data_IF_204864007824
#
_entry.id   IF_204864007824
#
_cell.length_a   1.000
_cell.length_b   1.000
_cell.length_c   1.000
_cell.angle_alpha   90.00
_cell.angle_beta   90.00
_cell.angle_gamma   90.00
#
_symmetry.space_group_name_H-M   'P 1'
#
loop_
_entity.id
_entity.type
_entity.pdbx_description
1 polymer ?
#
# COMPACT_ATOMS: atom_id res chain seq x y z
N UNK A 1 -32.15 -11.37 -9.45
CA UNK A 1 -32.80 -11.22 -8.54
C UNK A 1 -31.06 -10.67 -7.67
N UNK A 2 -31.47 -9.68 -6.64
CA UNK A 2 -30.25 -8.95 -5.93
C UNK A 2 -29.56 -10.06 -5.01
N UNK A 3 -28.23 -10.01 -5.35
CA UNK A 3 -27.72 -11.53 -4.07
C UNK A 3 -27.94 -10.66 -3.07
N UNK A 4 -28.67 -11.75 -1.95
CA UNK A 4 -29.14 -11.11 -1.01
C UNK A 4 -27.99 -11.02 -0.19
N UNK A 5 -28.08 -10.12 0.84
CA UNK A 5 -26.93 -9.33 1.94
C UNK A 5 -26.11 -10.18 2.31
N UNK A 6 -26.09 -10.94 2.86
CA UNK A 6 -25.25 -12.57 3.25
C UNK A 6 -24.66 -13.11 2.56
N UNK A 7 -25.28 -12.92 1.29
CA UNK A 7 -24.08 -13.78 0.08
C UNK A 7 -23.01 -12.47 -0.23
N UNK A 8 -23.61 -11.71 -0.64
CA UNK A 8 -22.37 -10.20 -0.89
C UNK A 8 -21.31 -10.48 0.27
N UNK A 9 -21.50 -10.71 1.19
CA UNK A 9 -20.76 -10.17 2.70
C UNK A 9 -19.94 -11.77 2.11
N UNK A 10 -20.31 -12.91 2.26
CA UNK A 10 -19.15 -13.94 2.07
C UNK A 10 -18.21 -13.89 1.29
N UNK A 11 -18.77 -13.45 -0.21
CA UNK A 11 -17.69 -13.17 -1.43
C UNK A 11 -16.71 -11.84 -0.84
N UNK A 12 -17.58 -10.92 -0.87
CA UNK A 12 -16.36 -9.85 -0.04
C UNK A 12 -15.17 -10.68 1.37
N UNK A 13 -15.85 -11.59 2.01
CA UNK A 13 -14.63 -11.85 3.19
C UNK A 13 -13.84 -13.53 2.18
N UNK A 14 -14.41 -13.93 1.31
CA UNK A 14 -13.55 -14.85 0.18
C UNK A 14 -12.42 -14.15 -0.31
N UNK A 15 -13.28 -13.27 -0.48
CA UNK A 15 -11.57 -11.78 -1.51
C UNK A 15 -10.63 -11.32 -0.67
N UNK A 16 -11.34 -11.57 0.87
CA UNK A 16 -10.50 -10.20 2.07
C UNK A 16 -9.33 -11.21 2.23
N UNK A 17 -7.96 -10.44 2.50
CA UNK A 17 -6.88 -11.37 3.30
C UNK A 17 -6.97 -10.88 4.67
N UNK A 18 -5.83 -11.34 5.82
CA UNK A 18 -5.72 -10.79 6.87
C UNK A 18 -4.60 -9.79 7.03
N UNK A 19 -5.10 -8.37 7.71
CA UNK A 19 -4.10 -7.79 7.93
C UNK A 19 -2.64 -8.55 8.22
N UNK A 20 -2.55 -9.17 9.27
CA UNK A 20 -1.38 -10.12 9.59
C UNK A 20 -0.53 -10.80 8.54
N UNK A 21 -1.53 -10.86 7.17
CA UNK A 21 -0.73 -11.70 6.13
C UNK A 21 0.09 -10.89 5.28
N UNK A 22 -0.37 -9.26 5.03
CA UNK A 22 0.25 -8.30 4.40
C UNK A 22 1.43 -7.69 5.34
N UNK A 23 0.54 -7.23 6.66
CA UNK A 23 1.43 -6.21 7.26
C UNK A 23 2.00 -6.99 8.53
N UNK A 24 3.09 -7.22 9.04
CA UNK A 24 3.75 -7.91 10.07
C UNK A 24 4.88 -7.63 10.26
N UNK A 25 5.81 -8.46 11.32
CA UNK A 25 7.30 -8.25 11.79
C UNK A 25 8.43 -8.63 10.38
N UNK A 26 7.92 -8.91 9.97
CA UNK A 26 8.54 -9.78 8.42
C UNK A 26 8.20 -8.85 7.38
N UNK A 27 7.15 -8.65 6.73
CA UNK A 27 7.02 -8.10 5.91
C UNK A 27 6.20 -6.51 6.45
N UNK A 28 7.02 -5.59 6.42
CA UNK A 28 6.67 -4.34 7.32
C UNK A 28 5.94 -3.80 5.63
N UNK A 29 4.93 -2.52 6.02
CA UNK A 29 4.58 -1.54 5.12
C UNK A 29 5.19 -0.14 5.22
N UNK A 30 5.52 0.27 4.01
CA UNK A 30 5.70 1.41 4.06
C UNK A 30 4.97 2.72 4.02
N UNK A 31 5.58 4.04 4.66
CA UNK A 31 5.24 4.93 4.15
C UNK A 31 5.96 6.03 3.70
N UNK A 32 5.75 6.92 2.56
CA UNK A 32 6.61 8.17 2.19
C UNK A 32 5.89 9.20 2.67
N UNK A 33 6.27 10.43 2.79
CA UNK A 33 6.15 11.93 3.08
C UNK A 33 6.79 12.88 2.28
N UNK A 34 6.39 13.32 1.59
CA UNK A 34 7.16 15.02 1.31
C UNK A 34 7.51 15.31 2.28
N UNK A 35 8.19 16.72 2.85
CA UNK A 35 7.85 17.76 3.71
C UNK A 35 9.12 18.63 3.50
N UNK A 36 8.87 20.08 3.77
CA UNK A 36 9.62 20.73 3.63
C UNK A 36 10.52 20.93 5.31
N UNK A 37 9.31 20.66 6.43
CA UNK A 37 10.27 20.42 7.42
C UNK A 37 10.80 19.06 7.80
N UNK A 38 11.80 18.98 8.68
CA UNK A 38 12.10 18.47 9.34
C UNK A 38 11.69 17.01 10.21
N UNK A 39 11.33 15.97 10.02
CA UNK A 39 9.76 15.26 10.88
C UNK A 39 10.86 14.31 11.72
N UNK A 40 10.41 14.26 13.55
CA UNK A 40 11.08 13.52 13.96
C UNK A 40 9.49 12.75 14.91
N UNK A 41 8.77 13.34 14.94
CA UNK A 41 7.20 12.40 15.87
C UNK A 41 6.97 11.52 14.55
N UNK A 42 6.27 10.68 15.21
CA UNK A 42 5.53 9.42 14.11
C UNK A 42 4.45 9.42 13.85
N UNK A 43 3.79 10.67 14.27
CA UNK A 43 2.24 10.96 14.29
C UNK A 43 2.50 12.11 12.96
N UNK A 44 3.83 12.38 12.73
CA UNK A 44 3.83 13.35 11.63
C UNK A 44 4.18 12.64 10.05
N UNK A 45 4.19 11.15 10.21
CA UNK A 45 4.28 10.27 8.93
C UNK A 45 2.86 9.65 8.93
N UNK A 46 1.79 9.76 10.25
CA UNK A 46 1.03 8.85 9.87
C UNK A 46 -0.15 9.49 9.23
N UNK A 47 -1.55 9.11 9.25
CA UNK A 47 -2.20 10.14 7.97
C UNK A 47 -2.30 11.59 8.89
N UNK A 48 -3.01 12.67 7.83
CA UNK A 48 -2.91 14.05 7.70
C UNK A 48 -3.97 14.34 9.63
N UNK A 49 -3.75 15.05 10.26
CA UNK A 49 -4.34 14.78 11.44
C UNK A 49 -5.93 16.08 10.83
N UNK A 50 -6.89 14.81 11.76
CA UNK A 50 -8.49 15.30 11.53
C UNK A 50 -8.45 16.97 11.84
N UNK A 51 -7.56 17.64 12.84
CA UNK A 51 -8.05 19.75 12.54
C UNK A 51 -7.27 19.56 11.42
N UNK A 52 -6.38 19.40 10.68
CA UNK A 52 -5.53 19.69 9.39
C UNK A 52 -6.54 19.00 7.91
N UNK A 53 -7.67 18.25 8.27
CA UNK A 53 -8.65 17.59 6.97
C UNK A 53 -8.60 18.57 5.83
N UNK A 54 -8.39 19.70 5.51
CA UNK A 54 -8.76 20.89 4.49
C UNK A 54 -7.41 20.90 3.56
N UNK A 55 -6.66 19.53 4.19
CA UNK A 55 -5.25 19.74 3.29
C UNK A 55 -5.65 18.01 2.78
N UNK A 56 -5.99 17.44 3.19
CA UNK A 56 -6.76 16.18 2.33
C UNK A 56 -7.83 16.36 0.97
N UNK A 57 -6.56 15.88 -0.14
CA UNK A 57 -7.06 16.29 -1.61
C UNK A 57 -7.93 14.28 -1.92
N UNK A 58 -8.83 14.90 -2.94
CA UNK A 58 -9.10 14.19 -3.36
C UNK A 58 -8.20 12.91 -3.53
N UNK A 59 -7.92 11.55 -3.38
CA UNK A 59 -7.54 10.25 -3.78
C UNK A 59 -8.12 8.76 -4.47
N UNK A 60 -7.54 8.64 -5.33
CA UNK A 60 -8.25 6.50 -5.58
C UNK A 60 -9.11 6.31 -4.69
N UNK A 61 -8.61 6.28 -3.59
CA UNK A 61 -9.43 5.40 -2.27
C UNK A 61 -9.16 6.57 -1.05
N UNK A 62 -10.06 7.69 -1.51
CA UNK A 62 -9.98 9.07 0.03
C UNK A 62 -10.84 9.99 -0.56
N UNK A 63 -12.11 10.57 -0.32
CA UNK A 63 -12.52 11.66 -0.57
C UNK A 63 -11.87 12.93 -0.33
N UNK A 64 -11.99 13.95 -0.45
CA UNK A 64 -11.50 14.94 0.20
C UNK A 64 -11.86 15.38 1.26
N UNK A 65 -11.23 15.79 2.38
CA UNK A 65 -11.51 15.94 3.91
C UNK A 65 -11.15 14.49 4.54
N UNK A 66 -11.45 13.30 4.14
CA UNK A 66 -11.27 12.10 5.13
C UNK A 66 -9.57 11.84 5.07
N UNK A 67 -8.88 11.84 6.09
CA UNK A 67 -7.52 11.58 6.19
C UNK A 67 -7.21 9.52 6.08
N UNK A 68 -7.27 9.24 4.92
CA UNK A 68 -7.05 7.52 5.17
C UNK A 68 -5.36 7.97 4.95
N UNK A 69 -4.88 6.38 5.50
CA UNK A 69 -3.81 5.80 6.01
C UNK A 69 -2.99 5.18 4.89
N UNK A 70 -2.46 5.61 3.95
CA UNK A 70 -1.43 5.22 2.84
C UNK A 70 -0.26 4.25 2.48
N UNK A 71 -0.33 3.24 2.79
CA UNK A 71 0.99 2.77 2.82
C UNK A 71 1.08 1.52 1.12
N UNK A 72 2.61 1.37 0.72
CA UNK A 72 2.77 0.78 0.00
C UNK A 72 3.87 -0.73 1.11
N UNK A 73 3.60 -1.54 0.21
CA UNK A 73 4.35 -2.69 0.32
C UNK A 73 6.39 -2.63 -0.41
N UNK A 74 6.16 -1.59 -0.96
CA UNK A 74 8.00 -1.18 -0.71
C UNK A 74 7.91 0.34 -0.90
N UNK A 75 9.17 0.63 -1.08
CA UNK A 75 9.32 2.34 -0.88
C UNK A 75 9.52 2.50 -2.61
N UNK A 76 10.26 2.32 -3.03
CA UNK A 76 9.64 2.28 -4.76
C UNK A 76 8.04 2.37 -4.93
N UNK A 77 7.16 1.77 -4.57
CA UNK A 77 5.47 1.79 -5.10
C UNK A 77 5.25 3.27 -4.25
N UNK A 78 5.95 3.51 -3.50
CA UNK A 78 5.45 4.52 -2.38
C UNK A 78 5.68 5.89 -3.65
N UNK A 79 7.14 5.93 -3.68
CA UNK A 79 7.31 7.28 -4.36
C UNK A 79 6.88 7.09 -5.56
N UNK A 80 6.61 5.91 -6.82
CA UNK A 80 5.82 6.63 -7.48
C UNK A 80 4.52 6.99 -7.51
N UNK A 81 3.74 6.20 -6.23
CA UNK A 81 2.60 6.69 -6.26
C UNK A 81 2.67 8.32 -5.95
N UNK A 82 3.25 8.90 -5.21
CA UNK A 82 3.51 10.67 -4.88
C UNK A 82 4.38 11.18 -6.38
N UNK A 83 4.08 10.38 -7.81
CA UNK A 83 4.55 11.11 -9.03
C UNK A 83 5.69 11.29 -8.87
N UNK A 84 7.20 10.62 -8.27
CA UNK A 84 8.17 10.42 -8.29
C UNK A 84 9.11 11.87 -7.64
N UNK A 85 8.80 12.43 -6.86
CA UNK A 85 9.28 13.69 -6.60
C UNK A 85 10.65 13.66 -6.06
N UNK A 86 11.26 14.37 -5.89
CA UNK A 86 12.97 14.47 -5.19
C UNK A 86 12.98 14.10 -3.94
N UNK A 87 14.39 13.33 -3.88
CA UNK A 87 14.51 12.05 -2.90
C UNK A 87 14.88 13.56 -1.21
N UNK A 88 15.61 14.77 -1.50
CA UNK A 88 15.62 15.60 -0.85
C UNK A 88 14.60 15.97 0.37
N UNK A 89 13.68 15.87 0.50
CA UNK A 89 12.31 15.95 1.04
C UNK A 89 11.88 15.26 1.31
N UNK A 90 12.08 14.06 1.40
CA UNK A 90 11.61 12.82 1.59
C UNK A 90 11.60 12.06 3.05
N UNK A 91 10.88 11.62 3.29
CA UNK A 91 11.08 10.81 4.85
C UNK A 91 9.75 9.45 4.76
N UNK A 92 10.87 9.11 5.65
CA UNK A 92 10.53 7.42 5.18
C UNK A 92 9.75 6.38 6.47
N UNK A 93 9.03 5.99 6.65
CA UNK A 93 8.82 4.67 7.85
C UNK A 93 8.71 3.35 7.45
N UNK A 94 8.65 2.56 8.52
CA UNK A 94 8.19 1.02 8.47
C UNK A 94 7.05 1.34 9.30
N UNK A 95 6.39 0.70 8.78
CA UNK A 95 5.18 0.28 9.38
C UNK A 95 4.59 -1.33 9.73
N UNK A 96 4.19 -1.78 10.85
CA UNK A 96 3.70 -2.82 11.31
C UNK A 96 2.52 -2.75 12.26
N UNK A 97 1.91 -4.04 11.97
CA UNK A 97 0.80 -4.72 12.91
C UNK A 97 1.32 -4.62 14.20
N UNK A 98 0.51 -4.01 14.99
CA UNK A 98 0.39 -4.51 16.41
C UNK A 98 -0.14 -6.31 17.33
N UNK A 99 -0.11 -6.68 16.24
CA UNK A 99 -0.91 -8.44 15.81
C UNK A 99 -1.98 -8.18 17.05
N UNK A 100 -2.68 -6.93 17.40
CA UNK A 100 -4.03 -6.81 18.45
C UNK A 100 -4.99 -7.64 18.26
N UNK A 101 -5.61 -7.60 16.73
CA UNK A 101 -6.64 -7.38 16.33
C UNK A 101 -6.66 -8.98 15.02
N UNK A 102 -6.70 -10.00 15.20
CA UNK A 102 -6.30 -11.32 14.20
C UNK A 102 -7.19 -11.60 13.21
N UNK A 103 -8.68 -10.89 13.88
CA UNK A 103 -9.83 -10.95 13.04
C UNK A 103 -9.56 -9.67 11.91
N UNK A 104 -8.96 -9.04 11.82
CA UNK A 104 -9.34 -7.47 10.74
C UNK A 104 -8.39 -8.06 9.63
N UNK A 105 -9.24 -7.67 8.14
CA UNK A 105 -9.28 -8.35 6.87
C UNK A 105 -9.07 -6.98 6.17
N UNK A 106 -8.58 -7.32 5.22
CA UNK A 106 -7.88 -6.28 3.75
C UNK A 106 -8.77 -7.05 2.80
N UNK A 107 -9.57 -6.21 2.34
CA UNK A 107 -9.88 -5.82 1.10
C UNK A 107 -9.33 -6.00 -0.43
N UNK A 108 -8.98 -7.43 -0.87
CA UNK A 108 -7.76 -7.31 -1.33
C UNK A 108 -8.68 -7.52 -3.05
N UNK A 109 -8.56 -6.30 -3.94
CA UNK A 109 -8.79 -5.67 -5.24
C UNK A 109 -7.59 -6.35 -6.12
N UNK A 110 -6.29 -6.63 -5.48
CA UNK A 110 -5.22 -7.19 -6.41
C UNK A 110 -5.53 -8.51 -7.74
N UNK A 111 -5.93 -7.82 -9.02
CA UNK A 111 -5.86 -8.42 -9.72
C UNK A 111 -5.33 -9.95 -10.40
N UNK A 112 -3.90 -9.63 -9.72
CA UNK A 112 -2.38 -10.79 -9.95
C UNK A 112 -3.29 -12.42 -9.33
N UNK A 113 -4.01 -12.06 -7.96
CA UNK A 113 -4.76 -13.07 -7.27
C UNK A 113 -5.51 -13.87 -8.38
N UNK A 114 -5.69 -13.84 -9.51
CA UNK A 114 -6.90 -14.23 -10.47
C UNK A 114 -6.19 -14.90 -11.91
N UNK A 115 -5.15 -14.34 -11.89
CA UNK A 115 -4.15 -15.17 -12.80
C UNK A 115 -3.79 -16.30 -12.30
N UNK A 116 -2.83 -16.13 -11.19
CA UNK A 116 -2.60 -17.40 -10.37
C UNK A 116 -3.75 -18.36 -10.04
N UNK A 117 -5.27 -17.68 -9.89
CA UNK A 117 -6.09 -18.91 -10.07
C UNK A 117 -6.16 -19.14 -11.30
N UNK A 118 -6.46 -18.83 -12.53
CA UNK A 118 -6.53 -19.59 -13.34
C UNK A 118 -5.14 -20.37 -13.89
N UNK A 119 -4.39 -20.46 -13.49
CA UNK A 119 -2.80 -21.17 -13.45
C UNK A 119 -3.31 -22.46 -12.61
N UNK A 120 -3.58 -22.24 -11.61
CA UNK A 120 -3.84 -23.33 -10.77
C UNK A 120 -5.42 -23.89 -10.39
N UNK A 121 -6.09 -23.42 -11.72
CA UNK A 121 -7.39 -23.89 -11.89
C UNK A 121 -7.10 -25.92 -12.74
N UNK A 122 -5.95 -26.13 -13.19
CA UNK A 122 -5.58 -27.29 -13.37
C UNK A 122 -5.58 -28.57 -12.11
N UNK A 123 -5.64 -27.85 -10.83
CA UNK A 123 -5.55 -28.53 -10.03
C UNK A 123 -6.80 -28.74 -9.37
N UNK A 124 -7.71 -29.87 -9.71
CA UNK A 124 -8.99 -29.84 -9.25
C UNK A 124 -8.96 -30.21 -7.73
N UNK A 125 -8.23 -30.79 -7.01
CA UNK A 125 -8.25 -31.12 -5.48
C UNK A 125 -8.33 -29.96 -4.25
N UNK A 126 -8.51 -28.90 -4.44
CA UNK A 126 -8.35 -27.44 -4.00
C UNK A 126 -9.36 -26.57 -3.39
N UNK A 127 -11.00 -26.71 -2.77
CA UNK A 127 -11.70 -26.16 -2.20
C UNK A 127 -11.91 -24.87 -2.42
N UNK A 128 -10.97 -24.29 -1.56
CA UNK A 128 -10.59 -23.02 -1.11
C UNK A 128 -10.23 -22.25 -2.39
N UNK A 129 -9.40 -22.37 -3.23
CA UNK A 129 -9.53 -21.92 -4.62
C UNK A 129 -10.73 -21.51 -5.70
N UNK A 130 -11.48 -23.04 -5.49
CA UNK A 130 -12.48 -22.66 -6.18
C UNK A 130 -13.41 -21.47 -5.34
N UNK A 131 -13.68 -21.62 -4.19
CA UNK A 131 -14.49 -20.22 -4.00
C UNK A 131 -14.09 -18.73 -4.05
N UNK A 132 -12.87 -18.96 -3.95
CA UNK A 132 -11.82 -17.29 -4.46
C UNK A 132 -12.31 -17.55 -5.65
N UNK A 133 -12.23 -18.07 -6.18
CA UNK A 133 -12.47 -17.81 -8.50
C UNK A 133 -13.95 -17.37 -8.31
N UNK A 134 -15.12 -18.08 -7.67
CA UNK A 134 -16.56 -17.72 -7.50
C UNK A 134 -16.66 -16.42 -7.18
N UNK A 135 -16.01 -16.20 -6.17
CA UNK A 135 -16.03 -14.95 -5.56
C UNK A 135 -15.43 -14.09 -6.48
N UNK A 136 -14.40 -13.70 -6.68
CA UNK A 136 -14.15 -12.83 -7.58
C UNK A 136 -14.48 -12.50 -9.00
N UNK A 137 -15.30 -13.73 -9.56
CA UNK A 137 -16.10 -13.57 -10.73
C UNK A 137 -17.56 -13.12 -10.67
N UNK A 138 -18.04 -13.19 -9.54
CA UNK A 138 -19.02 -12.45 -8.98
C UNK A 138 -18.83 -11.35 -8.23
N UNK A 139 -17.71 -11.01 -8.34
CA UNK A 139 -16.99 -9.43 -7.93
C UNK A 139 -16.51 -8.87 -9.17
N UNK A 140 -16.55 -9.33 -10.18
CA UNK A 140 -15.09 -9.18 -11.10
C UNK A 140 -15.85 -7.27 -11.45
N UNK A 141 -17.41 -7.03 -11.68
CA UNK A 141 -17.43 -6.00 -12.22
C UNK A 141 -17.39 -4.20 -10.89
N UNK A 142 -17.05 -5.08 -9.92
CA UNK A 142 -16.30 -4.29 -8.84
C UNK A 142 -15.10 -3.77 -9.12
N UNK A 143 -14.14 -5.08 -9.00
CA UNK A 143 -12.74 -4.61 -9.25
C UNK A 143 -12.35 -4.03 -10.56
N UNK A 144 -13.14 -4.33 -11.89
CA UNK A 144 -12.70 -3.65 -12.68
C UNK A 144 -13.03 -2.26 -12.47
N UNK A 145 -14.45 -1.91 -12.03
CA UNK A 145 -14.51 -0.41 -11.70
C UNK A 145 -13.46 0.45 -10.66
N UNK A 146 -13.14 -0.80 -9.90
CA UNK A 146 -12.01 -0.10 -9.10
C UNK A 146 -10.27 -0.15 -9.49
N UNK A 147 -10.38 -0.48 -11.00
CA UNK A 147 -8.77 -0.67 -11.98
C UNK A 147 -9.17 0.02 -13.09
N UNK A 148 -10.16 1.08 -13.24
CA UNK A 148 -10.14 1.74 -13.96
C UNK A 148 -9.25 2.64 -14.20
N UNK A 149 -8.74 2.65 -16.01
CA UNK A 149 -7.79 3.88 -15.71
C UNK A 149 -7.78 4.88 -16.56
N UNK A 150 -7.60 6.11 -15.77
CA UNK A 150 -8.01 7.73 -16.69
C UNK A 150 -7.46 7.72 -17.50
N UNK A 151 -8.01 8.33 -18.95
CA UNK A 151 -7.18 8.86 -20.10
C UNK A 151 -6.82 9.87 -20.30
N UNK A 152 -7.23 11.27 -19.17
CA UNK A 152 -7.44 12.51 -19.42
C UNK A 152 -6.37 13.05 -17.70
N UNK A 153 -4.93 13.06 -17.71
CA UNK A 153 -4.05 13.08 -16.63
C UNK A 153 -4.62 14.50 -15.92
N UNK A 154 -5.06 15.43 -15.94
CA UNK A 154 -4.89 16.68 -15.20
C UNK A 154 -6.74 17.03 -14.91
N UNK A 155 -7.61 15.96 -15.14
CA UNK A 155 -8.97 16.68 -14.72
C UNK A 155 -9.34 16.74 -13.68
N UNK A 156 -10.41 17.42 -12.99
CA UNK A 156 -10.47 17.81 -11.67
C UNK A 156 -11.93 16.81 -11.05
N UNK A 157 -12.15 16.60 -12.30
CA UNK A 157 -13.26 15.44 -11.60
C UNK A 157 -12.06 14.05 -12.60
N UNK A 158 -12.08 13.01 -11.77
CA UNK A 158 -11.52 11.55 -12.08
C UNK A 158 -12.63 10.71 -12.08
N UNK A 159 -13.15 10.05 -13.01
CA UNK A 159 -14.03 8.99 -13.15
C UNK A 159 -13.39 7.48 -12.46
N UNK A 160 -12.18 7.40 -12.87
CA UNK A 160 -11.53 6.64 -11.72
C UNK A 160 -11.76 6.53 -10.54
N UNK A 161 -12.17 7.50 -9.56
CA UNK A 161 -11.48 7.02 -8.40
C UNK A 161 -13.48 7.25 -7.67
N UNK A 162 -14.43 7.64 -8.65
CA UNK A 162 -15.86 7.45 -8.42
C UNK A 162 -16.20 5.85 -7.27
N UNK A 163 -16.03 4.82 -7.83
CA UNK A 163 -16.63 3.62 -7.42
C UNK A 163 -15.27 3.28 -6.22
N UNK A 164 -13.69 3.44 -6.11
CA UNK A 164 -12.81 3.29 -5.07
C UNK A 164 -13.23 3.93 -3.88
N UNK A 165 -13.72 5.56 -3.86
CA UNK A 165 -13.88 6.46 -2.87
C UNK A 165 -15.54 5.73 -2.03
N UNK A 166 -16.13 5.61 -3.34
CA UNK A 166 -17.65 5.31 -2.81
C UNK A 166 -17.78 3.96 -1.84
N UNK A 167 -16.69 2.88 -2.23
CA UNK A 167 -16.17 1.47 -1.76
C UNK A 167 -15.35 1.96 -0.42
N UNK A 168 -14.36 2.94 -0.35
CA UNK A 168 -14.16 3.44 0.85
C UNK A 168 -14.67 4.31 2.03
N UNK A 169 -15.98 4.79 1.71
CA UNK A 169 -16.81 5.24 2.31
C UNK A 169 -17.71 4.44 2.95
N UNK A 170 -18.21 3.31 2.09
CA UNK A 170 -18.58 2.20 2.66
C UNK A 170 -17.74 1.76 4.12
N UNK A 171 -16.13 1.45 3.25
CA UNK A 171 -15.63 0.83 4.62
C UNK A 171 -15.43 1.66 5.79
N UNK A 172 -15.32 2.78 5.80
CA UNK A 172 -15.15 4.22 6.79
C UNK A 172 -15.93 3.94 7.94
N UNK A 173 -17.53 3.82 7.06
CA UNK A 173 -18.96 3.74 8.22
C UNK A 173 -19.34 2.22 8.77
N UNK A 174 -18.73 1.35 8.23
CA UNK A 174 -18.98 -0.05 8.81
C UNK A 174 -18.29 -0.72 9.91
N UNK A 175 -18.53 -0.15 11.32
CA UNK A 175 -17.52 -0.30 12.35
C UNK A 175 -17.57 -1.28 12.69
N UNK A 176 -18.78 -2.59 11.95
CA UNK A 176 -19.12 -3.69 12.28
C UNK A 176 -18.60 -4.83 11.64
N UNK A 177 -18.13 -4.68 10.32
CA UNK A 177 -17.04 -4.90 9.30
C UNK A 177 -15.89 -4.97 9.84
N UNK A 178 -15.42 -6.42 9.56
CA UNK A 178 -13.98 -6.93 9.80
C UNK A 178 -12.96 -6.37 8.67
N UNK A 179 -13.41 -6.20 7.49
CA UNK A 179 -12.67 -5.26 6.32
C UNK A 179 -12.47 -4.03 7.00
N UNK A 180 -11.31 -3.63 7.25
CA UNK A 180 -10.54 -2.43 7.54
C UNK A 180 -10.01 -1.26 6.54
N UNK A 181 -9.55 -2.28 5.59
CA UNK A 181 -8.80 -1.22 3.99
C UNK A 181 -9.06 -2.10 3.16
N UNK A 182 -8.33 -1.16 2.23
CA UNK A 182 -8.10 -2.04 0.70
C UNK A 182 -7.19 -2.62 0.44
N UNK A 183 -6.72 -3.17 -0.22
CA UNK A 183 -5.29 -3.87 -1.16
C UNK A 183 -5.35 -3.76 -2.61
N UNK A 184 -4.41 -2.82 -3.56
CA UNK A 184 -4.55 -2.43 -4.69
C UNK A 184 -3.32 -2.69 -5.44
N UNK A 185 -3.15 -2.88 -6.28
CA UNK A 185 -1.93 -2.47 -7.15
C UNK A 185 -2.30 -1.22 -8.12
N UNK A 186 -0.74 -0.93 -7.48
CA UNK A 186 -0.02 0.50 -8.16
C UNK A 186 -0.51 0.43 -10.23
N UNK A 187 -0.78 1.49 -10.39
CA UNK A 187 -1.68 1.59 -12.07
C UNK A 187 -0.54 2.96 -12.63
N UNK A 188 0.40 2.98 -12.01
CA UNK A 188 1.30 4.11 -12.03
C UNK A 188 2.77 3.37 -12.92
N UNK A 189 3.01 2.00 -12.91
CA UNK A 189 3.75 1.10 -13.19
C UNK A 189 3.11 0.43 -14.08
N UNK A 190 4.06 0.09 -15.79
CA UNK A 190 3.61 -0.82 -16.95
C UNK A 190 3.87 -2.04 -16.49
N UNK A 191 3.46 -3.15 -16.08
CA UNK A 191 4.23 -4.68 -16.26
C UNK A 191 3.10 -5.64 -15.40
N UNK A 192 3.20 -6.53 -16.61
CA UNK A 192 2.60 -7.87 -15.99
C UNK A 192 3.03 -8.68 -15.27
N UNK A 193 3.88 -8.16 -14.22
CA UNK A 193 4.68 -8.72 -12.70
C UNK A 193 5.15 -8.07 -12.26
N UNK A 194 4.65 -7.07 -11.23
CA UNK A 194 5.13 -6.26 -10.30
C UNK A 194 4.87 -7.42 -8.52
N UNK A 195 4.08 -8.73 -8.47
CA UNK A 195 3.97 -9.32 -7.41
C UNK A 195 3.47 -8.50 -6.07
N UNK A 196 4.39 -8.79 -5.23
CA UNK A 196 3.86 -8.09 -3.88
C UNK A 196 4.33 -6.74 -3.47
N UNK A 197 5.65 -6.59 -4.40
CA UNK A 197 6.19 -5.09 -4.57
C UNK A 197 5.95 -4.17 -4.84
N UNK A 198 4.35 -4.32 -6.12
CA UNK A 198 3.57 -2.99 -6.72
C UNK A 198 2.31 -2.55 -5.27
N UNK A 199 2.42 -3.82 -4.73
CA UNK A 199 1.50 -3.72 -3.91
C UNK A 199 1.15 -2.22 -3.09
N UNK A 200 -0.17 -1.47 -2.61
CA UNK A 200 -0.37 -0.81 -2.01
C UNK A 200 -1.90 -1.22 -1.49
N UNK A 201 -1.50 -0.38 0.35
CA UNK A 201 -2.76 -0.57 1.22
C UNK A 201 -3.59 0.56 1.61
N UNK A 202 -4.47 1.03 1.39
CA UNK A 202 -5.26 2.39 2.15
C UNK A 202 -6.16 1.72 3.38
N UNK A 203 -6.26 2.31 4.56
CA UNK A 203 -6.93 2.09 5.27
C UNK A 203 -7.40 3.68 5.32
N UNK A 204 -9.29 3.38 5.81
CA UNK A 204 -9.79 4.66 6.05
C UNK A 204 -10.08 5.03 7.49
N UNK A 205 -10.04 6.04 8.31
CA UNK A 205 -10.21 6.47 9.66
C UNK A 205 -12.25 5.62 9.61
N UNK A 206 -11.65 4.87 10.61
CA UNK A 206 -13.22 4.45 10.97
C UNK A 206 -13.69 5.37 12.42
N UNK A 207 -14.59 6.17 12.07
CA UNK A 207 -14.37 7.23 13.73
C UNK A 207 -15.94 7.67 13.81
N UNK A 208 -16.05 8.38 14.89
CA UNK A 208 -17.42 8.70 15.28
C UNK A 208 -17.17 10.06 14.85
N UNK A 209 -18.17 11.49 14.71
CA UNK A 209 -18.27 12.69 14.92
C UNK A 209 -17.47 13.09 16.19
N UNK A 210 -17.59 12.39 17.31
CA UNK A 210 -17.02 13.21 18.18
C UNK A 210 -15.42 12.50 18.47
N UNK A 211 -15.24 11.44 17.98
CA UNK A 211 -13.62 11.23 17.45
C UNK A 211 -12.71 12.50 17.40
N UNK A 212 -13.52 12.66 16.13
CA UNK A 212 -12.84 13.69 15.49
C UNK A 212 -12.42 15.24 16.25
N UNK A 213 -13.44 15.41 17.15
CA UNK A 213 -13.02 16.44 17.96
C UNK A 213 -11.90 16.27 19.27
N UNK A 214 -11.91 14.69 19.30
CA UNK A 214 -11.37 14.79 20.65
C UNK A 214 -9.58 14.09 20.34
N UNK A 215 -9.61 13.65 19.36
CA UNK A 215 -7.90 13.15 18.77
C UNK A 215 -7.86 14.16 17.40
N UNK A 216 -6.52 13.98 16.85
CA UNK A 216 -5.88 14.51 15.59
C UNK A 216 -5.94 13.46 15.16
N UNK A 217 -5.45 11.83 15.88
CA UNK A 217 -5.08 10.56 14.55
C UNK A 217 -6.20 9.68 15.11
N UNK A 218 -6.75 8.66 14.22
CA UNK A 218 -7.40 7.73 14.53
C UNK A 218 -7.18 7.03 15.25
N UNK A 219 -7.91 6.88 16.43
CA UNK A 219 -7.35 5.87 17.52
C UNK A 219 -7.80 4.73 16.97
N UNK A 220 -8.22 4.06 16.58
CA UNK A 220 -8.82 2.58 16.04
C UNK A 220 -7.38 2.06 14.84
N UNK A 221 -6.77 2.88 13.99
CA UNK A 221 -5.39 2.65 13.35
C UNK A 221 -4.04 2.75 14.04
N UNK A 222 -4.05 3.38 15.08
CA UNK A 222 -3.22 4.17 16.11
C UNK A 222 -2.93 2.72 17.01
N UNK A 223 -3.69 2.24 17.18
CA UNK A 223 -4.22 0.86 17.41
C UNK A 223 -3.25 -0.52 17.15
N UNK A 224 -3.95 -0.74 15.82
CA UNK A 224 -3.41 -1.38 14.67
C UNK A 224 -2.06 -1.21 14.47
N UNK A 225 -1.47 -0.05 14.36
CA UNK A 225 0.25 0.39 13.71
C UNK A 225 1.16 0.55 14.91
N UNK A 226 2.16 0.34 14.49
CA UNK A 226 3.34 0.70 15.22
C UNK A 226 4.58 1.08 14.36
N UNK A 227 5.45 1.73 14.33
CA UNK A 227 5.65 2.70 12.85
C UNK A 227 6.99 2.80 13.55
N UNK A 228 8.58 3.03 12.75
CA UNK A 228 9.73 3.67 13.40
C UNK A 228 9.08 4.99 13.15
N UNK A 229 10.46 5.91 13.49
CA UNK A 229 9.99 7.43 13.50
C UNK A 229 10.51 7.50 11.69
N UNK A 230 10.28 8.97 11.76
CA UNK A 230 10.42 9.28 10.42
C UNK A 230 12.03 9.42 9.90
N UNK A 231 12.37 9.08 8.82
CA UNK A 231 13.99 8.91 8.84
C UNK A 231 13.92 9.87 7.13
N UNK A 232 14.66 11.15 7.35
CA UNK A 232 15.43 11.30 5.86
C UNK A 232 16.01 10.11 4.80
N UNK A 233 14.99 10.08 3.90
CA UNK A 233 15.83 9.62 2.96
C UNK A 233 17.58 10.08 2.26
N UNK A 234 17.60 11.29 2.23
CA UNK A 234 18.71 12.11 1.95
C UNK A 234 19.93 11.53 2.98
N UNK A 235 19.88 11.52 4.52
CA UNK A 235 20.35 11.02 5.66
C UNK A 235 20.68 9.34 5.61
N UNK A 236 19.67 8.74 5.50
CA UNK A 236 19.80 7.39 5.12
C UNK A 236 20.94 6.69 4.09
N UNK A 237 20.51 7.37 2.80
CA UNK A 237 21.30 7.69 1.85
C UNK A 237 23.17 7.99 2.11
N UNK A 238 22.83 8.81 2.99
CA UNK A 238 24.59 8.92 3.13
C UNK A 238 25.00 8.32 4.20
N UNK A 239 24.31 7.43 4.64
CA UNK A 239 25.05 5.93 5.79
C UNK A 239 25.07 4.94 4.19
N UNK A 240 26.26 4.64 4.39
CA UNK A 240 27.26 3.27 3.07
C UNK A 240 26.54 2.03 3.70
N UNK A 241 25.25 2.05 4.09
CA UNK A 241 25.05 0.74 4.95
C UNK A 241 24.69 -0.10 3.42
N UNK A 242 25.68 -1.32 4.02
CA UNK A 242 26.06 -2.74 2.99
C UNK A 242 25.04 -3.98 4.02
N UNK A 243 23.92 -3.91 3.60
CA UNK A 243 23.07 -4.71 4.22
C UNK A 243 23.94 -6.77 4.18
N UNK A 244 23.96 -6.96 5.12
CA UNK A 244 25.01 -8.51 5.10
C UNK A 244 24.30 -9.72 4.34
N UNK A 245 23.42 -9.38 3.38
CA UNK A 245 22.69 -10.32 2.55
C UNK A 245 22.99 -10.21 1.09
N UNK A 246 23.85 -8.60 0.72
CA UNK A 246 24.49 -7.88 -0.22
C UNK A 246 25.68 -8.39 -0.90
N UNK A 247 25.67 -9.44 -1.50
CA UNK A 247 27.41 -9.90 -1.40
C UNK A 247 27.78 -9.03 -2.70
N UNK A 248 29.14 -8.60 -2.94
CA UNK A 248 29.45 -7.93 -4.16
C UNK A 248 29.36 -8.64 -5.66
N UNK A 249 29.31 -9.82 -5.65
CA UNK A 249 28.71 -10.44 -6.65
C UNK A 249 27.74 -10.27 -7.22
N UNK A 250 26.54 -9.55 -6.75
CA UNK A 250 25.64 -8.97 -6.86
C UNK A 250 25.21 -7.64 -7.86
N UNK A 251 26.24 -7.19 -7.23
CA UNK A 251 26.33 -5.56 -8.08
C UNK A 251 27.47 -6.02 -9.12
N UNK A 252 28.57 -6.78 -8.66
CA UNK A 252 28.67 -7.23 -10.43
C UNK A 252 27.91 -8.04 -11.71
N UNK A 253 27.15 -8.70 -10.99
CA UNK A 253 26.23 -9.05 -11.76
C UNK A 253 24.97 -8.38 -12.41
N UNK A 254 24.74 -6.85 -11.80
CA UNK A 254 23.82 -6.43 -12.27
C UNK A 254 24.74 -5.45 -13.04
N UNK A 255 25.76 -4.57 -12.54
CA UNK A 255 26.74 -3.99 -13.72
C UNK A 255 27.24 -4.49 -14.78
N UNK A 256 27.04 -5.77 -15.36
CA UNK A 256 27.28 -6.88 -16.29
C UNK A 256 25.73 -7.21 -16.83
N UNK A 257 24.45 -7.03 -16.30
CA UNK A 257 23.68 -7.54 -16.76
C UNK A 257 22.99 -5.77 -17.50
N UNK A 258 23.80 -4.56 -16.66
CA UNK A 258 23.36 -3.32 -17.61
C UNK A 258 24.12 -3.49 -18.80
N UNK A 259 25.22 -3.33 -18.81
CA UNK A 259 26.66 -3.46 -19.94
C UNK A 259 25.81 -4.53 -20.88
N UNK A 260 25.28 -5.23 -20.99
CA UNK A 260 24.71 -6.19 -21.83
C UNK A 260 23.37 -5.50 -22.55
N UNK A 261 22.36 -5.06 -21.49
CA UNK A 261 21.15 -4.16 -22.76
C UNK A 261 22.03 -2.70 -22.39
N UNK A 262 22.34 -3.13 -24.12
CA UNK A 262 22.22 -1.57 -24.99
C UNK A 262 21.56 -1.22 -25.98
N UNK A 263 19.84 -1.41 -25.56
CA UNK A 263 19.17 -1.00 -25.58
C UNK A 263 17.83 -0.14 -24.09
N UNK A 264 18.33 0.60 -24.21
CA UNK A 264 17.46 1.56 -23.08
C UNK A 264 16.50 2.62 -24.17
N UNK A 265 15.98 2.11 -24.73
CA UNK A 265 14.70 2.54 -25.60
C UNK A 265 13.66 2.34 -24.64
N UNK A 266 12.87 3.48 -24.40
CA UNK A 266 11.58 4.38 -23.91
C UNK A 266 11.58 4.05 -22.07
N UNK A 267 11.49 4.94 -21.61
CA UNK A 267 11.40 5.28 -20.28
C UNK A 267 10.22 4.68 -19.56
N UNK A 268 9.42 4.23 -20.70
CA UNK A 268 8.57 3.08 -20.00
C UNK A 268 9.04 1.13 -19.53
N UNK A 269 10.12 0.38 -20.05
CA UNK A 269 10.57 -0.40 -19.59
C UNK A 269 11.53 -0.13 -18.09
N UNK A 270 11.84 1.36 -17.88
CA UNK A 270 12.77 1.42 -17.05
C UNK A 270 12.61 0.65 -15.77
N UNK A 271 10.87 0.75 -15.63
CA UNK A 271 10.27 0.12 -14.28
C UNK A 271 10.07 -1.30 -13.96
N UNK A 272 10.12 -2.06 -15.18
CA UNK A 272 10.36 -3.31 -14.87
C UNK A 272 11.47 -3.79 -14.75
N UNK A 273 12.60 -3.17 -15.37
CA UNK A 273 14.17 -3.48 -15.02
C UNK A 273 14.15 -2.99 -13.36
N UNK A 274 13.56 -2.01 -12.73
CA UNK A 274 14.06 -1.38 -11.24
C UNK A 274 13.37 -2.61 -10.61
N UNK A 275 12.38 -3.20 -11.16
CA UNK A 275 11.62 -4.49 -10.38
C UNK A 275 12.45 -5.50 -10.84
N UNK A 276 12.86 -6.01 -11.82
CA UNK A 276 13.47 -6.98 -11.89
C UNK A 276 14.64 -7.44 -11.31
N UNK A 277 15.84 -6.22 -10.76
CA UNK A 277 16.84 -5.99 -10.01
C UNK A 277 16.52 -5.10 -8.20
N UNK A 278 15.27 -5.29 -7.97
CA UNK A 278 14.68 -4.61 -7.20
C UNK A 278 16.07 -4.78 -5.45
N UNK A 279 16.58 -5.93 -5.55
CA UNK A 279 17.20 -6.24 -4.59
C UNK A 279 18.34 -5.48 -4.18
N UNK A 280 19.15 -4.93 -5.41
CA UNK A 280 20.27 -3.69 -5.92
C UNK A 280 19.96 -2.72 -5.49
N UNK A 281 18.91 -1.90 -5.79
CA UNK A 281 18.52 -0.60 -5.42
C UNK A 281 18.58 -0.37 -4.07
N UNK A 282 18.72 1.72 -4.51
CA UNK A 282 18.69 2.38 -3.30
C UNK A 282 17.39 2.19 -2.56
N UNK A 283 16.25 1.80 -2.78
CA UNK A 283 15.21 1.42 -2.53
C UNK A 283 15.08 0.34 -1.93
N UNK A 284 15.80 -1.31 -1.92
CA UNK A 284 15.75 -2.17 -1.10
C UNK A 284 16.78 -2.24 0.13
N UNK A 285 17.94 -1.15 -0.17
CA UNK A 285 19.43 -1.21 0.50
C UNK A 285 18.47 -0.30 1.91
N UNK A 286 17.41 0.67 1.85
CA UNK A 286 16.95 1.31 2.49
C UNK A 286 16.08 0.81 3.80
N UNK A 287 14.97 0.08 2.58
CA UNK A 287 14.17 -0.89 3.27
C UNK A 287 14.87 -1.68 4.62
N UNK A 288 15.81 -2.43 4.18
CA UNK A 288 16.70 -3.01 5.19
C UNK A 288 17.28 -2.48 6.14
N UNK A 289 18.16 -1.36 6.32
CA UNK A 289 18.22 -0.48 6.77
C UNK A 289 17.47 0.61 8.29
N UNK A 290 16.33 0.39 7.27
CA UNK A 290 15.02 0.63 8.73
C UNK A 290 14.12 -0.29 9.31
N UNK A 291 14.60 -1.65 8.72
CA UNK A 291 14.25 -2.98 9.31
C UNK A 291 15.61 -3.49 10.34
N UNK A 292 16.84 -2.74 10.06
CA UNK A 292 17.85 -2.63 11.00
C UNK A 292 18.00 -2.21 12.25
N UNK A 293 17.79 -1.01 11.75
CA UNK A 293 17.74 0.84 12.94
C UNK A 293 16.51 0.32 13.87
N UNK A 294 15.58 -0.68 13.91
CA UNK A 294 14.19 -1.05 14.39
C UNK A 294 14.12 -0.39 16.13
N UNK A 295 12.81 0.41 15.92
CA UNK A 295 12.52 0.98 16.78
C UNK A 295 11.12 1.80 16.71
N UNK A 296 10.53 0.50 16.36
CA UNK A 296 8.62 0.96 16.13
C UNK A 296 8.04 1.55 17.80
N UNK A 297 7.49 2.23 17.16
CA UNK A 297 6.82 3.13 18.55
C UNK A 297 5.13 3.28 18.14
N UNK A 298 4.23 3.21 19.37
CA UNK A 298 3.11 3.96 19.28
C UNK A 298 2.78 5.24 18.56
N UNK A 299 1.47 5.25 17.76
CA UNK A 299 1.39 6.58 17.48
C UNK A 299 0.17 7.03 18.69
N UNK A 300 0.61 8.86 18.60
CA UNK A 300 -0.08 9.08 20.00
C UNK A 300 -1.23 9.99 19.46
N UNK A 301 -2.82 9.89 19.78
CA UNK A 301 -3.82 9.78 19.11
C UNK A 301 -3.97 11.22 19.80
N UNK A 302 -3.71 12.09 20.90
CA UNK A 302 -4.78 13.38 22.11
C UNK A 302 -3.71 14.49 21.14
N UNK A 303 -4.59 15.29 21.14
CA UNK A 303 -4.05 16.65 21.04
C UNK A 303 -3.22 17.07 22.19
#
# INVERSE_FOLDING_TARGET
>A
KMLESKHTSIHLTNISTRLSAICNSETPLYRVRKSDNYLTKREEIFHIPFSQRHLVRNQRYSVAGLPCLYLGASLYVCWREMNRPDFNKLFVSAFYTSQTHPEEMILNLNIEALIDITSNFRNKNQPKNFKLALSLVALWPLILSCNYLNKQQDAIFIQEYVIPNLLMQWISRQAEHKIIGIAYHTTKIDSGYYGYKGLNVVFPPQINHSDVKRHDYCPHLAKQFVCTPPLSWQVLKSIEYIPERQSISSTEKLSKYLRRGKKWDILDQLDEEIVSVYQLTDFYKLEVCIQDVQNPGRIKTKK
#
